data_IF_715792723233
#
_entry.id   IF_715792723233
#
_cell.length_a   1.000
_cell.length_b   1.000
_cell.length_c   1.000
_cell.angle_alpha   90.00
_cell.angle_beta   90.00
_cell.angle_gamma   90.00
#
_symmetry.space_group_name_H-M   'P 1'
#
loop_
_entity.id
_entity.type
_entity.pdbx_description
1 polymer ?
#
# COMPACT_ATOMS: atom_id res chain seq x y z
N UNK A 1 23.65 -9.25 4.37
CA UNK A 1 22.02 -9.09 5.03
C UNK A 1 22.19 -9.18 6.30
N UNK A 2 22.19 -8.61 7.19
CA UNK A 2 22.41 -9.18 8.54
C UNK A 2 21.09 -10.67 8.79
N UNK A 3 21.52 -11.35 9.00
CA UNK A 3 20.50 -12.28 9.76
C UNK A 3 19.02 -12.27 10.51
N UNK A 4 19.03 -11.29 10.75
CA UNK A 4 17.75 -10.14 11.39
C UNK A 4 16.83 -9.66 9.99
N UNK A 5 17.47 -9.39 9.06
CA UNK A 5 16.76 -8.90 7.66
C UNK A 5 16.40 -9.96 6.31
N UNK A 6 16.54 -11.57 7.37
CA UNK A 6 16.07 -12.82 6.42
C UNK A 6 14.93 -13.17 6.86
N UNK A 7 14.55 -13.86 5.95
CA UNK A 7 13.50 -14.58 6.27
C UNK A 7 13.14 -16.12 4.88
N UNK A 8 12.99 -17.54 5.55
CA UNK A 8 12.56 -17.93 4.54
C UNK A 8 11.59 -18.00 3.46
N UNK A 9 12.15 -18.38 1.82
CA UNK A 9 11.23 -18.10 1.12
C UNK A 9 10.09 -18.46 1.10
N UNK A 10 8.49 -18.33 1.14
CA UNK A 10 7.49 -19.11 0.48
C UNK A 10 7.68 -20.25 0.31
N UNK A 11 6.95 -21.01 0.32
CA UNK A 11 7.21 -22.73 -0.19
C UNK A 11 5.94 -22.17 -1.46
N UNK A 12 5.21 -21.62 -1.60
CA UNK A 12 4.36 -21.56 -2.92
C UNK A 12 4.39 -20.56 -3.63
N UNK A 13 5.32 -19.65 -3.72
CA UNK A 13 6.21 -18.66 -4.50
C UNK A 13 6.98 -18.69 -5.27
N UNK A 14 7.38 -18.71 -6.41
CA UNK A 14 8.77 -18.95 -7.31
C UNK A 14 9.53 -17.59 -6.57
N UNK A 15 10.81 -17.48 -6.80
CA UNK A 15 11.89 -16.51 -6.44
C UNK A 15 11.60 -14.75 -6.90
N UNK A 16 10.86 -15.33 -8.30
CA UNK A 16 10.40 -13.77 -8.54
C UNK A 16 9.66 -13.20 -7.82
N UNK A 17 8.66 -13.83 -7.93
CA UNK A 17 7.61 -13.74 -7.00
C UNK A 17 7.79 -13.29 -5.28
N UNK A 18 8.80 -14.03 -4.85
CA UNK A 18 8.74 -13.81 -3.52
C UNK A 18 9.97 -12.71 -3.10
N UNK A 19 10.96 -12.37 -4.39
CA UNK A 19 11.84 -11.23 -4.22
C UNK A 19 11.00 -10.07 -4.22
N UNK A 20 9.88 -9.93 -4.83
CA UNK A 20 8.83 -8.64 -4.74
C UNK A 20 8.12 -8.04 -3.51
N UNK A 21 8.21 -9.32 -2.20
CA UNK A 21 7.40 -9.12 -1.19
C UNK A 21 8.04 -8.24 -0.72
N UNK A 22 9.16 -8.15 0.11
CA UNK A 22 10.36 -8.05 0.74
C UNK A 22 9.79 -6.19 1.20
N UNK A 23 10.48 -5.02 0.39
CA UNK A 23 9.88 -3.93 0.46
C UNK A 23 8.52 -3.36 0.42
N UNK A 24 7.87 -4.32 -0.37
CA UNK A 24 6.47 -3.53 -0.33
C UNK A 24 5.47 -3.88 0.56
N UNK A 25 5.75 -5.49 0.83
CA UNK A 25 5.06 -6.36 1.75
C UNK A 25 5.39 -5.46 3.09
N UNK A 26 6.39 -5.10 3.71
CA UNK A 26 6.87 -4.94 4.66
C UNK A 26 6.20 -3.68 4.90
N UNK A 27 6.54 -2.84 4.07
CA UNK A 27 5.69 -1.25 4.20
C UNK A 27 4.05 -0.97 4.27
N UNK A 28 3.29 -2.27 3.62
CA UNK A 28 1.98 -2.43 3.71
C UNK A 28 1.64 -3.03 5.56
N UNK A 29 2.34 -4.06 5.49
CA UNK A 29 1.96 -4.63 6.75
C UNK A 29 1.85 -3.75 8.02
N UNK A 30 3.23 -2.78 8.12
CA UNK A 30 3.75 -2.08 8.91
C UNK A 30 2.70 -0.63 9.19
N UNK A 31 2.05 -0.31 7.85
CA UNK A 31 1.16 1.00 7.72
C UNK A 31 -0.48 0.45 8.23
N UNK A 32 -0.38 -0.47 8.39
CA UNK A 32 -1.72 -1.06 8.38
C UNK A 32 -1.77 -1.42 9.97
N UNK A 33 -0.90 -2.52 10.72
CA UNK A 33 -0.62 -3.22 11.61
C UNK A 33 -0.30 -2.51 12.75
N UNK A 34 0.79 -1.73 12.16
CA UNK A 34 1.68 -0.50 13.42
C UNK A 34 1.32 0.55 13.92
N UNK A 35 1.35 1.50 12.54
CA UNK A 35 0.94 2.41 12.20
C UNK A 35 -0.98 3.23 12.61
N UNK A 36 -1.23 2.39 11.86
CA UNK A 36 -3.01 2.65 11.30
C UNK A 36 -3.94 1.61 12.27
N UNK A 37 -2.70 0.70 12.96
CA UNK A 37 -3.63 -0.06 14.06
C UNK A 37 -5.15 -0.46 13.65
N UNK A 38 -5.17 -1.21 12.46
CA UNK A 38 -6.45 -1.47 11.52
C UNK A 38 -6.90 -2.60 12.17
N UNK A 39 -8.44 -2.17 12.19
CA UNK A 39 -9.20 -3.74 12.96
C UNK A 39 -10.16 -3.90 12.47
N UNK A 40 -11.37 -5.35 12.36
CA UNK A 40 -12.07 -6.29 11.86
C UNK A 40 -13.17 -5.25 11.68
N UNK A 41 -13.56 -5.33 10.59
CA UNK A 41 -14.76 -4.24 10.07
C UNK A 41 -14.72 -2.94 10.35
N UNK A 42 -13.39 -2.34 10.03
CA UNK A 42 -12.96 -1.07 9.85
C UNK A 42 -12.93 -0.37 8.13
N UNK A 43 -13.12 0.39 7.90
CA UNK A 43 -13.37 1.28 6.53
C UNK A 43 -12.35 1.69 6.34
N UNK A 44 -11.56 1.08 5.51
CA UNK A 44 -10.04 1.62 5.04
C UNK A 44 -9.82 1.78 3.75
N UNK A 45 -9.63 3.06 3.21
CA UNK A 45 -8.84 3.61 1.70
C UNK A 45 -7.41 3.35 1.96
N UNK A 46 -7.16 2.43 0.69
CA UNK A 46 -5.71 2.73 0.08
C UNK A 46 -5.90 3.26 -1.10
N UNK A 47 -5.05 4.35 -0.98
CA UNK A 47 -4.69 5.16 -2.27
C UNK A 47 -3.67 4.89 -2.80
N UNK A 48 -3.00 4.51 -4.26
CA UNK A 48 -2.36 3.83 -4.98
C UNK A 48 -2.76 3.00 -4.98
N UNK A 49 -3.68 1.74 -5.26
CA UNK A 49 -4.00 0.29 -4.60
C UNK A 49 -3.59 -0.30 -5.98
N UNK A 50 -3.66 -0.08 -7.07
CA UNK A 50 -2.27 -0.95 -8.02
C UNK A 50 -1.22 -0.64 -8.07
N UNK A 51 -0.49 0.06 -7.11
CA UNK A 51 0.82 -0.17 -7.22
C UNK A 51 1.52 -0.94 -6.66
N UNK A 52 3.11 -0.68 -6.40
CA UNK A 52 3.69 -1.73 -5.65
C UNK A 52 2.93 -2.40 -4.17
N UNK A 53 3.31 -0.95 -3.17
CA UNK A 53 2.90 -1.01 -1.98
C UNK A 53 1.53 -1.45 -1.58
N UNK A 54 0.57 -0.38 -2.62
CA UNK A 54 -0.59 -0.85 -2.40
C UNK A 54 -1.36 -1.99 -2.98
N UNK A 55 -0.71 -2.70 -3.54
CA UNK A 55 -1.52 -4.04 -4.55
C UNK A 55 -0.85 -5.14 -3.08
N UNK A 56 -0.47 -4.79 -1.84
CA UNK A 56 0.29 -5.54 -0.88
C UNK A 56 -1.57 -4.81 0.24
N UNK A 57 -1.51 -3.62 0.60
CA UNK A 57 -1.94 -3.42 1.39
C UNK A 57 -3.81 -3.71 0.97
N UNK A 58 -3.96 -3.67 0.20
CA UNK A 58 -5.24 -4.24 -0.17
C UNK A 58 -5.31 -5.66 0.35
N UNK A 59 -4.64 -6.47 -0.07
CA UNK A 59 -4.73 -8.21 0.31
C UNK A 59 -4.59 -7.90 1.97
N UNK A 60 -3.30 -7.18 2.39
CA UNK A 60 -3.13 -7.18 3.93
C UNK A 60 -4.65 -6.99 5.10
N UNK A 61 -5.26 -5.82 4.17
CA UNK A 61 -6.17 -4.98 4.96
C UNK A 61 -7.40 -5.95 4.88
N UNK A 62 -7.67 -6.53 3.78
CA UNK A 62 -8.47 -8.14 3.72
C UNK A 62 -8.16 -8.66 4.78
N UNK A 63 -7.19 -9.33 4.90
CA UNK A 63 -6.63 -10.30 5.66
C UNK A 63 -6.83 -9.76 7.17
N UNK A 64 -7.10 -8.98 7.23
CA UNK A 64 -7.15 -8.34 8.45
C UNK A 64 -9.02 -7.93 9.00
N UNK A 65 -9.76 -8.44 8.00
CA UNK A 65 -11.02 -8.44 7.70
C UNK A 65 -12.19 -6.96 7.36
N UNK A 66 -10.97 -5.87 7.34
CA UNK A 66 -11.35 -4.69 6.81
C UNK A 66 -12.46 -4.40 5.36
N UNK A 67 -13.46 -3.62 5.51
CA UNK A 67 -13.77 -3.10 4.26
C UNK A 67 -12.89 -2.02 3.56
N UNK A 68 -12.35 -2.45 2.26
CA UNK A 68 -11.63 -2.02 1.79
C UNK A 68 -12.26 -1.31 0.24
N UNK A 69 -11.35 -0.02 0.32
CA UNK A 69 -12.10 0.96 -0.94
C UNK A 69 -10.87 1.27 -1.60
N UNK A 70 -10.23 0.48 -2.82
CA UNK A 70 -8.85 1.25 -3.58
C UNK A 70 -9.08 2.18 -4.75
N UNK A 71 -8.42 3.28 -4.52
CA UNK A 71 -8.00 4.12 -5.54
C UNK A 71 -7.04 3.66 -6.51
N UNK A 72 -7.30 3.82 -7.85
CA UNK A 72 -6.40 3.19 -9.16
C UNK A 72 -6.96 4.38 -9.94
N UNK A 73 -6.18 3.89 -11.42
CA UNK A 73 -6.72 4.62 -12.56
C UNK A 73 -7.89 3.44 -13.55
N UNK A 74 -9.10 4.23 -14.20
CA UNK A 74 -9.78 2.89 -14.76
C UNK A 74 -9.12 1.34 -15.09
N UNK A 75 -7.89 1.99 -16.09
CA UNK A 75 -6.98 0.43 -16.29
C UNK A 75 -6.50 -0.38 -15.64
N UNK A 76 -6.41 -0.24 -13.76
CA UNK A 76 -6.05 -1.19 -12.77
C UNK A 76 -7.43 -1.21 -11.95
N UNK A 77 -8.95 -0.92 -12.28
CA UNK A 77 -9.52 -0.96 -11.34
C UNK A 77 -10.14 -2.61 -11.44
N UNK A 78 -10.51 -3.71 -12.30
CA UNK A 78 -10.32 -4.52 -12.34
C UNK A 78 -9.07 -5.59 -11.57
N UNK A 79 -7.99 -5.32 -11.65
CA UNK A 79 -6.68 -5.68 -10.88
C UNK A 79 -7.50 -5.58 -9.44
N UNK A 80 -7.45 -3.76 -9.10
CA UNK A 80 -7.62 -3.74 -7.32
C UNK A 80 -9.26 -4.68 -6.99
N UNK A 81 -10.03 -5.05 -7.69
CA UNK A 81 -11.27 -5.93 -7.34
C UNK A 81 -10.52 -7.18 -7.09
N UNK A 82 -9.54 -7.39 -7.83
CA UNK A 82 -8.99 -8.91 -8.01
C UNK A 82 -8.15 -9.15 -6.77
N UNK A 83 -7.51 -8.71 -6.37
CA UNK A 83 -7.32 -8.45 -4.65
C UNK A 83 -7.62 -8.28 -4.02
N UNK A 84 -9.01 -8.01 -4.19
CA UNK A 84 -10.29 -8.36 -2.91
C UNK A 84 -10.66 -6.90 -2.33
N UNK A 85 -10.30 -5.58 -2.59
CA UNK A 85 -11.25 -4.39 -2.71
C UNK A 85 -12.59 -4.52 -2.71
N UNK A 86 -13.61 -4.37 -1.41
CA UNK A 86 -15.13 -4.48 -2.06
C UNK A 86 -15.24 -3.47 -2.81
N UNK A 87 -14.32 -1.95 -2.25
CA UNK A 87 -15.03 -0.66 -3.25
C UNK A 87 -13.52 -0.43 -4.36
N UNK A 88 -13.89 -0.07 -5.16
CA UNK A 88 -12.94 1.08 -6.54
C UNK A 88 -13.24 1.92 -6.67
N UNK A 89 -12.10 3.13 -6.51
CA UNK A 89 -12.47 4.47 -6.60
C UNK A 89 -11.09 4.71 -7.96
N UNK A 90 -12.07 5.04 -9.50
CA UNK A 90 -11.72 5.75 -10.30
C UNK A 90 -11.10 6.73 -10.52
N UNK A 91 -10.04 6.89 -10.32
CA UNK A 91 -10.12 8.67 -10.33
C UNK A 91 -9.70 9.20 -11.71
N UNK A 92 -10.22 8.48 -12.32
CA UNK A 92 -10.06 9.54 -13.82
C UNK A 92 -11.64 9.98 -14.53
N UNK A 93 -12.41 9.39 -13.81
CA UNK A 93 -13.67 9.47 -13.72
C UNK A 93 -14.45 11.10 -12.98
N UNK A 94 -14.91 11.94 -13.69
CA UNK A 94 -16.02 13.22 -12.94
C UNK A 94 -16.96 12.76 -12.00
N UNK A 95 -17.19 11.48 -11.92
CA UNK A 95 -17.99 11.18 -10.73
C UNK A 95 -18.02 10.42 -8.91
N UNK A 96 -16.44 10.85 -9.11
CA UNK A 96 -16.31 10.10 -7.93
C UNK A 96 -16.59 11.76 -7.18
N UNK A 97 -17.61 11.30 -6.47
CA UNK A 97 -18.42 12.05 -5.59
C UNK A 97 -17.54 11.71 -4.33
N UNK A 98 -17.53 12.63 -2.60
CA UNK A 98 -16.95 12.11 -1.98
C UNK A 98 -17.35 10.69 -1.68
N UNK A 99 -17.20 10.18 -0.64
CA UNK A 99 -17.77 8.76 -0.05
C UNK A 99 -18.69 8.45 0.62
N UNK A 100 -19.47 8.21 0.40
CA UNK A 100 -20.97 7.47 1.17
C UNK A 100 -20.92 7.57 2.32
N UNK A 101 -19.72 6.88 2.99
CA UNK A 101 -19.31 7.21 4.08
C UNK A 101 -17.79 7.65 5.03
N UNK A 102 -17.63 8.25 5.84
CA UNK A 102 -15.99 8.38 5.94
C UNK A 102 -15.03 7.00 6.40
N UNK A 103 -14.02 6.98 6.24
CA UNK A 103 -13.08 5.87 6.51
C UNK A 103 -12.00 5.90 8.00
N UNK A 104 -12.04 4.93 8.55
CA UNK A 104 -11.22 5.14 9.58
C UNK A 104 -9.87 5.14 9.50
N UNK A 105 -9.30 4.64 8.89
CA UNK A 105 -8.15 4.66 7.87
C UNK A 105 -7.46 4.96 6.87
N UNK A 106 -6.85 5.92 6.51
CA UNK A 106 -6.29 6.06 5.35
C UNK A 106 -4.58 5.53 4.96
N UNK A 107 -4.57 4.81 4.03
CA UNK A 107 -3.28 4.55 3.70
C UNK A 107 -2.54 5.09 2.27
N UNK A 108 -1.76 5.69 2.44
CA UNK A 108 -1.09 6.89 1.19
C UNK A 108 0.02 5.91 0.63
N UNK A 109 -0.19 5.50 0.05
CA UNK A 109 1.39 5.33 -0.88
C UNK A 109 1.41 5.68 -2.04
N UNK A 110 0.66 6.91 -2.54
CA UNK A 110 1.03 7.52 -3.83
C UNK A 110 1.58 8.68 -3.55
N UNK A 111 0.63 9.47 -2.74
CA UNK A 111 1.02 10.76 -1.82
C UNK A 111 0.93 11.65 -3.23
N UNK A 112 -0.07 11.57 -4.10
CA UNK A 112 0.10 12.56 -5.16
C UNK A 112 -0.49 13.60 -5.24
N UNK A 113 -1.38 13.74 -3.87
CA UNK A 113 -2.22 15.19 -3.23
C UNK A 113 -1.69 14.97 -2.18
N UNK A 114 -2.28 16.07 -1.40
CA UNK A 114 -2.06 16.75 -0.33
C UNK A 114 -2.61 15.84 0.95
N UNK A 115 -1.96 15.12 1.78
CA UNK A 115 -2.76 14.67 3.05
C UNK A 115 -4.04 15.08 3.18
N UNK A 116 -4.42 16.84 3.45
CA UNK A 116 -5.27 17.61 4.04
C UNK A 116 -6.94 17.59 2.89
N UNK A 117 -6.45 16.76 1.47
CA UNK A 117 -7.08 16.71 1.00
C UNK A 117 -7.97 15.45 1.37
N UNK A 118 -7.11 14.21 1.63
CA UNK A 118 -8.10 13.34 2.83
C UNK A 118 -8.40 13.32 3.60
N UNK A 119 -8.27 14.55 4.53
CA UNK A 119 -8.53 14.38 6.06
C UNK A 119 -10.26 14.62 6.19
N UNK A 120 -10.82 15.22 5.22
CA UNK A 120 -12.36 15.43 5.23
C UNK A 120 -13.04 13.82 5.03
N UNK A 121 -12.42 12.93 4.13
CA UNK A 121 -12.92 11.79 4.36
C UNK A 121 -12.39 10.84 5.11
N UNK A 122 -12.17 10.99 6.05
CA UNK A 122 -11.47 10.38 7.83
C UNK A 122 -12.40 10.93 8.32
N UNK A 123 -13.21 9.82 9.46
CA UNK A 123 -13.99 9.38 10.76
C UNK A 123 -12.92 10.48 11.75
N UNK A 124 -14.26 11.49 12.40
CA UNK A 124 -13.14 11.90 13.97
C UNK A 124 -12.25 10.42 14.45
N UNK A 125 -11.09 10.63 14.60
CA UNK A 125 -10.29 9.83 15.37
C UNK A 125 -9.46 8.57 14.45
N UNK A 126 -10.18 9.15 13.06
CA UNK A 126 -9.59 8.40 12.04
C UNK A 126 -8.08 8.74 11.93
N UNK A 127 -7.33 8.16 11.27
CA UNK A 127 -5.88 7.59 11.00
C UNK A 127 -5.09 8.19 9.41
N UNK A 128 -4.68 8.91 8.90
CA UNK A 128 -3.91 9.08 7.19
C UNK A 128 -2.62 8.78 7.97
N UNK A 129 -2.39 7.49 6.88
CA UNK A 129 -0.85 7.07 6.69
C UNK A 129 0.48 6.95 6.00
N UNK A 130 0.90 8.42 5.68
CA UNK A 130 1.34 8.52 4.43
C UNK A 130 2.97 7.36 4.64
N UNK A 131 2.49 6.66 2.90
CA UNK A 131 4.12 5.38 3.10
C UNK A 131 5.14 5.76 2.06
N UNK A 132 4.23 6.48 0.94
CA UNK A 132 5.28 6.85 -0.21
C UNK A 132 5.10 8.63 -0.13
N UNK A 133 5.63 9.21 -1.17
CA UNK A 133 5.73 10.63 -1.59
C UNK A 133 7.29 11.29 -1.27
N UNK A 134 7.15 12.21 -1.86
CA UNK A 134 8.94 13.28 -2.13
C UNK A 134 9.17 13.86 -0.86
N UNK A 135 10.06 13.54 -0.22
CA UNK A 135 10.78 14.32 0.99
C UNK A 135 10.23 15.72 1.59
N UNK A 136 10.17 16.22 0.44
CA UNK A 136 9.54 17.39 0.58
C UNK A 136 7.87 17.16 1.52
N UNK A 137 7.31 16.25 1.08
CA UNK A 137 5.95 15.79 0.92
C UNK A 137 5.74 15.35 2.59
N UNK A 138 7.10 14.33 3.11
CA UNK A 138 7.38 13.76 4.05
C UNK A 138 7.15 14.79 5.25
N UNK A 139 8.04 15.67 4.84
CA UNK A 139 8.58 16.80 5.84
C UNK A 139 6.94 17.92 6.16
N UNK A 140 6.67 18.05 5.56
CA UNK A 140 5.26 18.69 5.57
C UNK A 140 4.18 17.87 6.02
N UNK A 141 4.25 16.58 5.84
CA UNK A 141 3.14 16.11 6.61
C UNK A 141 4.05 15.73 7.83
N UNK A 142 5.30 15.77 8.08
CA UNK A 142 5.85 15.59 9.97
C UNK A 142 5.43 16.66 10.57
N UNK A 143 5.73 18.34 9.65
CA UNK A 143 5.50 19.16 10.54
C UNK A 143 3.49 19.75 10.98
N UNK A 144 3.19 19.76 10.19
CA UNK A 144 2.15 20.37 10.17
C UNK A 144 0.48 19.51 10.32
N UNK A 145 1.04 18.28 10.05
CA UNK A 145 0.24 16.93 10.61
C UNK A 145 -0.50 16.70 11.91
N UNK A 146 0.26 16.74 13.19
CA UNK A 146 -0.03 16.78 14.02
C UNK A 146 -1.15 18.42 14.37
N UNK A 147 -0.70 19.18 14.31
CA UNK A 147 -1.30 20.36 13.87
C UNK A 147 -2.68 20.63 13.53
N UNK A 148 -2.69 20.11 12.01
CA UNK A 148 -4.18 20.03 11.17
C UNK A 148 -4.64 18.60 11.68
N UNK A 149 -4.07 18.00 12.12
CA UNK A 149 -4.91 16.50 12.75
C UNK A 149 -5.40 16.72 14.01
N UNK A 150 -4.50 17.48 14.94
CA UNK A 150 -5.33 17.83 16.33
C UNK A 150 -6.71 18.84 16.16
N UNK A 151 -6.68 20.02 15.42
CA UNK A 151 -7.66 21.10 15.27
C UNK A 151 -8.66 20.04 14.18
N UNK A 152 -8.84 19.01 13.48
CA UNK A 152 -10.08 18.28 12.90
C UNK A 152 -9.80 17.09 13.70
N UNK A 153 -9.69 16.91 14.70
CA UNK A 153 -9.77 15.79 15.51
C UNK A 153 -9.56 14.68 15.12
N UNK A 154 -8.50 14.75 14.15
CA UNK A 154 -7.96 13.66 13.11
C UNK A 154 -5.96 13.45 13.17
N UNK A 155 -5.77 11.75 13.06
CA UNK A 155 -4.50 11.80 13.29
C UNK A 155 -3.40 12.00 11.48
N UNK A 156 -2.67 12.05 11.32
CA UNK A 156 -1.83 12.16 10.62
C UNK A 156 -0.63 11.70 11.04
N UNK A 157 0.15 10.49 10.33
CA UNK A 157 1.20 9.88 10.81
C UNK A 157 2.23 8.94 9.65
N UNK A 158 3.14 9.36 9.60
CA UNK A 158 4.08 8.74 8.81
C UNK A 158 4.97 7.96 8.89
N UNK A 159 4.60 6.72 7.73
CA UNK A 159 5.55 5.40 7.91
C UNK A 159 6.79 5.16 7.52
N UNK A 160 7.62 5.13 8.57
CA UNK A 160 9.30 4.66 8.10
C UNK A 160 9.23 2.89 8.14
N UNK A 161 9.26 2.72 6.99
CA UNK A 161 9.19 1.69 7.30
C UNK A 161 10.97 0.42 7.77
N UNK A 162 10.42 -0.57 8.87
CA UNK A 162 11.80 -1.20 9.28
C UNK A 162 12.22 -2.65 8.88
N UNK A 163 13.29 -2.90 7.69
CA UNK A 163 13.12 -4.61 8.17
C UNK A 163 13.71 -5.16 8.75
N UNK A 164 12.48 -6.04 9.42
CA UNK A 164 12.89 -6.98 10.44
C UNK A 164 12.06 -8.13 9.86
N UNK A 165 12.92 -8.97 10.23
CA UNK A 165 12.03 -11.05 10.23
C UNK A 165 11.27 -11.22 10.71
N UNK A 166 10.43 -11.22 11.88
CA UNK A 166 9.34 -11.16 12.23
C UNK A 166 8.54 -10.66 11.42
N UNK A 167 8.43 -9.54 10.99
CA UNK A 167 7.34 -9.25 9.82
C UNK A 167 7.61 -9.82 8.44
N UNK A 168 8.71 -10.15 8.09
CA UNK A 168 9.28 -11.37 6.46
C UNK A 168 8.52 -12.65 7.06
N UNK A 169 8.43 -13.30 8.23
CA UNK A 169 7.53 -14.56 8.62
C UNK A 169 6.13 -14.05 8.39
N UNK A 170 5.62 -13.08 9.45
CA UNK A 170 3.89 -12.78 8.86
C UNK A 170 4.22 -12.81 7.31
N UNK A 171 4.52 -11.93 6.63
CA UNK A 171 4.22 -12.16 5.26
C UNK A 171 4.46 -13.67 4.56
N UNK A 172 5.12 -14.21 5.06
CA UNK A 172 5.60 -15.59 4.67
C UNK A 172 4.10 -16.31 4.76
N UNK A 173 3.45 -16.34 6.19
CA UNK A 173 2.40 -17.25 6.26
C UNK A 173 1.22 -16.61 5.46
N UNK A 174 1.25 -15.43 5.34
CA UNK A 174 -0.11 -14.71 4.67
C UNK A 174 -0.12 -15.09 3.36
N UNK A 175 1.49 -15.13 3.04
CA UNK A 175 1.58 -15.81 1.04
C UNK A 175 1.18 -17.10 1.49
N UNK A 176 1.70 -18.10 2.23
CA UNK A 176 1.46 -19.76 2.16
C UNK A 176 -0.09 -19.85 2.41
N UNK A 177 -0.70 -19.10 3.01
CA UNK A 177 -2.15 -19.10 3.33
C UNK A 177 -3.04 -18.53 2.22
N UNK A 178 -2.44 -18.24 0.91
CA UNK A 178 -2.97 -17.46 -0.27
C UNK A 178 -3.59 -16.25 0.39
N UNK A 179 -3.31 -15.62 1.42
CA UNK A 179 -3.90 -15.04 2.20
C UNK A 179 -3.39 -13.34 1.50
N UNK A 180 -2.25 -13.27 0.49
CA UNK A 180 -1.54 -12.33 -0.36
C UNK A 180 -1.08 -13.12 -1.46
N UNK A 181 -1.36 -12.72 -2.25
CA UNK A 181 -0.20 -13.30 -3.72
C UNK A 181 0.23 -11.74 -4.09
N UNK A 182 1.41 -12.14 -4.23
CA UNK A 182 2.33 -11.27 -5.39
C UNK A 182 1.92 -10.46 -6.32
N UNK A 183 1.38 -9.80 -6.69
CA UNK A 183 1.67 -9.34 -8.01
C UNK A 183 2.23 -8.80 -9.15
N UNK A 184 3.51 -9.95 -9.70
CA UNK A 184 3.92 -9.50 -10.49
C UNK A 184 3.73 -9.28 -12.33
N UNK A 185 3.57 -8.01 -12.47
CA UNK A 185 3.02 -7.34 -14.03
C UNK A 185 4.12 -7.98 -15.13
N UNK A 186 5.39 -7.74 -14.82
CA UNK A 186 7.04 -8.43 -15.34
C UNK A 186 7.52 -8.93 -14.95
N UNK A 187 8.39 -9.75 -15.68
CA UNK A 187 9.74 -10.03 -15.50
C UNK A 187 10.87 -9.93 -16.47
N UNK A 188 11.87 -9.05 -16.43
CA UNK A 188 13.33 -8.12 -16.48
C UNK A 188 14.02 -9.27 -16.40
N UNK A 189 15.57 -9.51 -17.39
CA UNK A 189 16.49 -10.07 -16.92
C UNK A 189 17.49 -8.68 -16.48
N UNK A 190 18.30 -9.07 -15.53
CA UNK A 190 19.38 -7.75 -15.46
C UNK A 190 20.16 -6.88 -16.25
N UNK A 191 19.94 -7.61 -17.41
CA UNK A 191 20.96 -6.65 -18.76
C UNK A 191 19.62 -6.01 -19.41
N UNK A 192 18.28 -5.92 -18.53
CA UNK A 192 17.23 -5.25 -18.94
C UNK A 192 16.82 -3.75 -18.22
N UNK A 193 17.53 -4.12 -17.18
CA UNK A 193 16.99 -2.82 -15.94
C UNK A 193 16.85 -1.71 -16.37
N UNK A 194 17.49 -0.96 -17.43
CA UNK A 194 17.40 0.51 -17.80
C UNK A 194 15.39 0.47 -18.62
N UNK A 195 15.08 -1.01 -18.90
CA UNK A 195 14.11 -1.12 -19.74
C UNK A 195 12.90 -0.94 -18.49
N UNK A 196 13.06 -2.08 -17.47
CA UNK A 196 12.50 -2.13 -16.52
C UNK A 196 12.13 -0.89 -15.86
N UNK A 197 12.86 -0.06 -15.33
CA UNK A 197 12.47 1.29 -14.56
C UNK A 197 12.37 3.08 -16.00
N UNK A 198 12.30 2.04 -17.01
CA UNK A 198 11.82 3.21 -18.12
C UNK A 198 10.37 2.60 -17.93
N UNK A 199 9.94 1.27 -17.85
CA UNK A 199 8.44 1.09 -17.40
C UNK A 199 8.06 1.86 -16.74
N UNK A 200 8.73 1.55 -15.16
CA UNK A 200 8.27 2.48 -14.21
C UNK A 200 7.53 3.75 -13.62
N UNK A 201 8.89 4.48 -14.78
CA UNK A 201 8.85 5.71 -14.67
C UNK A 201 7.45 6.31 -15.38
N UNK A 202 7.47 5.26 -16.47
CA UNK A 202 6.51 6.16 -17.44
C UNK A 202 4.42 5.58 -16.88
N UNK A 203 5.25 4.86 -15.45
CA UNK A 203 3.76 4.55 -14.86
C UNK A 203 2.59 3.11 -15.15
N UNK A 204 3.19 2.79 -15.94
CA UNK A 204 2.64 1.26 -16.98
C UNK A 204 2.57 0.30 -16.20
N UNK A 205 3.42 -0.31 -15.36
CA UNK A 205 3.56 -0.89 -14.37
C UNK A 205 2.48 -0.96 -13.22
N UNK A 206 1.52 -2.20 -12.96
CA UNK A 206 0.97 -3.08 -12.28
C UNK A 206 1.37 -3.68 -10.67
N UNK A 207 1.48 -3.30 -9.87
CA UNK A 207 2.16 -4.18 -8.79
C UNK A 207 3.27 -4.16 -8.66
N UNK A 208 3.98 -4.94 -9.32
CA UNK A 208 5.82 -4.93 -9.25
C UNK A 208 6.39 -5.75 -9.75
N UNK A 209 7.51 -5.00 -10.71
CA UNK A 209 8.38 -5.83 -11.81
C UNK A 209 9.75 -6.73 -11.13
N UNK A 210 10.07 -8.26 -11.33
CA UNK A 210 10.86 -8.44 -11.13
C UNK A 210 12.18 -8.63 -11.74
N UNK A 211 13.38 -8.99 -11.49
CA UNK A 211 14.36 -8.90 -12.20
C UNK A 211 15.36 -9.98 -11.71
N UNK A 212 15.63 -11.31 -12.96
CA UNK A 212 16.07 -12.34 -12.86
C UNK A 212 17.68 -12.53 -13.38
N UNK A 213 18.42 -12.61 -12.51
CA UNK A 213 19.65 -12.89 -12.64
C UNK A 213 19.92 -14.09 -12.73
#
# INVERSE_FOLDING_TARGET
>A
MPATTLAPKPNNLTFEAAATVPVSGLAALQALRDVGQVQAGQRVLIVGAAGGVGSFAVQIAKAFEADVTGICSSQKVEMVRHLGADHVIDYTQPDVTQPSQPYDLIVDTAAYRSFTDYLPALKPGGTYVMVGGSTSAFFRAMLLGPWLGKRQQRQVKCLTSQPNQEDLLTLKQLAETGKVNPFVDRTYPLSQVPQAIHALEQRQIKGKVAITI
#
